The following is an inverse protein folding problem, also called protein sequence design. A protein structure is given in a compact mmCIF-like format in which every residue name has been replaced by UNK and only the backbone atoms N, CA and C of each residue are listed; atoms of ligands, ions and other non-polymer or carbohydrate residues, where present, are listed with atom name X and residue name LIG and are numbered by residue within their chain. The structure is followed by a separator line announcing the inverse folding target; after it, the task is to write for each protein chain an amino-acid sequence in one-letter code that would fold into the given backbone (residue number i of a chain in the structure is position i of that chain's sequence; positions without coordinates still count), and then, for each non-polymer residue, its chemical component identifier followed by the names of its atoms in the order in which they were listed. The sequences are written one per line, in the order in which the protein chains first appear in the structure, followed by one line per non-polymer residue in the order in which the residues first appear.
data_IF_561021882549
#
_entry.id   IF_561021882549
#
_cell.length_a   1.000
_cell.length_b   1.000
_cell.length_c   1.000
_cell.angle_alpha   90.00
_cell.angle_beta   90.00
_cell.angle_gamma   90.00
#
_symmetry.space_group_name_H-M   'P 1'
#
loop_
_entity.id
_entity.type
_entity.pdbx_description
1 polymer ?
#
# COMPACT_ATOMS: atom_id res chain seq x y z
N UNK A 1 12.99 -4.97 4.48
CA UNK A 1 12.35 -6.08 4.78
C UNK A 1 12.67 -7.09 6.24
N UNK A 2 13.93 -7.03 5.94
CA UNK A 2 15.22 -7.92 7.13
C UNK A 2 14.60 -7.55 8.43
N UNK A 3 14.65 -6.41 9.02
CA UNK A 3 14.06 -5.60 10.00
C UNK A 3 12.27 -6.01 10.44
N UNK A 4 11.67 -6.34 9.80
CA UNK A 4 10.45 -7.23 9.73
C UNK A 4 9.99 -8.32 9.36
N UNK A 5 11.02 -8.97 9.03
CA UNK A 5 10.87 -10.47 8.55
C UNK A 5 9.84 -10.84 7.52
N UNK A 6 10.24 -9.80 6.48
CA UNK A 6 8.55 -9.75 5.97
C UNK A 6 9.32 -10.76 4.46
N UNK A 7 8.12 -11.48 4.48
CA UNK A 7 8.56 -13.19 3.57
C UNK A 7 7.68 -12.68 2.43
N UNK A 8 7.06 -12.08 1.65
CA UNK A 8 6.56 -11.71 0.67
C UNK A 8 6.33 -10.22 0.59
N UNK A 9 5.87 -9.50 -0.75
CA UNK A 9 5.35 -8.33 -1.20
C UNK A 9 5.10 -7.81 -2.47
N UNK A 10 3.82 -7.67 -2.05
CA UNK A 10 2.74 -7.02 -2.77
C UNK A 10 2.73 -6.14 -3.50
N UNK A 11 3.01 -6.13 -4.93
CA UNK A 11 2.85 -4.61 -5.39
C UNK A 11 1.19 -4.75 -5.99
N UNK A 12 0.07 -3.27 -5.84
CA UNK A 12 -0.99 -3.32 -5.78
C UNK A 12 -1.17 -2.57 -7.09
N UNK A 13 -1.06 -1.97 -7.98
CA UNK A 13 -1.52 -0.84 -9.19
C UNK A 13 -2.62 -0.73 -8.84
N UNK A 14 -3.43 0.29 -8.49
CA UNK A 14 -4.57 1.02 -8.25
C UNK A 14 -5.23 1.67 -9.90
N UNK A 15 -6.43 1.23 -9.83
CA UNK A 15 -6.84 1.57 -11.21
C UNK A 15 -7.45 3.03 -11.47
N UNK A 16 -7.64 4.03 -9.61
CA UNK A 16 -7.62 5.03 -9.50
C UNK A 16 -7.86 5.34 -8.11
N UNK A 17 -6.47 6.03 -8.06
CA UNK A 17 -6.67 6.58 -6.36
C UNK A 17 -7.84 7.08 -5.71
N UNK A 18 -8.08 7.37 -4.75
CA UNK A 18 -9.20 8.15 -4.37
C UNK A 18 -9.04 9.94 -4.27
N UNK A 19 -7.60 9.82 -3.36
CA UNK A 19 -7.10 11.35 -3.10
C UNK A 19 -5.98 12.14 -4.21
N UNK A 20 -6.23 11.48 -5.41
CA UNK A 20 -5.18 12.04 -6.84
C UNK A 20 -6.88 12.22 -7.97
N UNK A 21 -6.99 13.51 -7.80
CA UNK A 21 -7.90 14.01 -9.10
C UNK A 21 -7.81 13.70 -10.32
N UNK A 22 -6.48 12.82 -11.00
CA UNK A 22 -6.46 12.61 -12.28
C UNK A 22 -6.45 10.96 -12.33
N UNK A 23 -6.60 11.07 -13.11
CA UNK A 23 -6.12 9.63 -13.97
C UNK A 23 -4.90 9.16 -13.83
N UNK A 24 -4.09 7.98 -13.65
CA UNK A 24 -2.90 7.46 -14.30
C UNK A 24 -3.34 7.82 -16.01
N UNK A 25 -1.93 8.57 -16.82
CA UNK A 25 -1.55 8.72 -17.98
C UNK A 25 -1.42 7.36 -18.75
N UNK A 26 -0.60 6.47 -17.89
CA UNK A 26 -0.61 4.77 -18.83
C UNK A 26 -1.80 4.21 -18.46
N UNK A 27 -1.99 3.31 -19.85
CA UNK A 27 -2.99 2.53 -19.30
C UNK A 27 -2.62 1.25 -18.34
N UNK A 28 -3.66 1.10 -18.04
CA UNK A 28 -3.96 -0.26 -17.25
C UNK A 28 -2.54 -1.83 -17.21
N UNK A 29 -2.63 -2.15 -18.17
CA UNK A 29 -2.14 -2.96 -18.86
C UNK A 29 -0.12 -2.90 -19.28
N UNK A 30 0.02 -1.38 -19.54
CA UNK A 30 0.69 -1.10 -19.31
C UNK A 30 1.73 -0.60 -18.04
N UNK A 31 0.91 -0.33 -17.04
CA UNK A 31 1.45 -0.11 -15.76
C UNK A 31 1.76 -1.22 -15.48
N UNK A 32 0.97 -2.24 -15.20
CA UNK A 32 1.10 -4.02 -14.87
C UNK A 32 2.21 -4.79 -15.61
N UNK A 33 2.30 -4.66 -16.52
CA UNK A 33 3.78 -5.06 -17.74
C UNK A 33 4.87 -4.38 -17.03
N UNK A 34 4.82 -3.10 -16.86
CA UNK A 34 6.29 -2.12 -16.39
C UNK A 34 6.21 -2.81 -15.03
N UNK A 35 5.56 -3.34 -13.88
CA UNK A 35 5.91 -3.63 -12.48
C UNK A 35 6.10 -5.14 -12.98
N UNK A 36 5.65 -5.99 -13.93
CA UNK A 36 5.91 -6.97 -13.68
C UNK A 36 7.50 -7.40 -14.19
N UNK A 37 8.01 -6.62 -14.98
CA UNK A 37 9.06 -6.51 -15.86
C UNK A 37 9.88 -5.77 -14.56
N UNK A 38 9.61 -4.65 -13.54
CA UNK A 38 10.43 -4.18 -12.84
C UNK A 38 11.28 -5.07 -11.54
N UNK A 39 10.58 -6.41 -11.04
CA UNK A 39 10.23 -6.90 -10.07
C UNK A 39 10.90 -8.59 -10.55
N UNK A 40 11.08 -8.93 -11.73
CA UNK A 40 10.60 -10.13 -12.47
C UNK A 40 11.85 -11.41 -11.67
N UNK A 41 13.41 -10.49 -11.63
CA UNK A 41 14.52 -11.46 -10.67
C UNK A 41 14.05 -11.40 -9.39
N UNK A 42 12.91 -10.61 -8.60
CA UNK A 42 12.82 -10.92 -6.95
C UNK A 42 11.55 -11.29 -6.73
N UNK A 43 12.18 -13.16 -6.30
CA UNK A 43 11.44 -14.12 -6.00
C UNK A 43 10.08 -13.75 -4.49
N UNK A 44 10.58 -13.37 -4.13
CA UNK A 44 9.71 -12.76 -2.77
C UNK A 44 8.42 -11.94 -3.60
N UNK A 45 8.44 -11.15 -4.63
CA UNK A 45 7.90 -9.98 -5.11
C UNK A 45 6.63 -10.15 -5.86
N UNK A 46 5.42 -10.17 -5.94
CA UNK A 46 4.08 -10.66 -6.44
C UNK A 46 3.66 -9.19 -7.19
N UNK A 47 2.92 -9.12 -8.39
CA UNK A 47 2.07 -7.63 -8.51
C UNK A 47 0.67 -8.21 -8.31
N UNK A 48 -0.32 -8.12 -7.92
CA UNK A 48 -1.30 -8.19 -8.05
C UNK A 48 -2.69 -7.46 -8.95
N UNK A 49 -2.90 -7.51 -9.44
CA UNK A 49 -3.56 -6.62 -10.36
C UNK A 49 -5.52 -6.53 -10.03
N UNK A 50 -5.38 -7.01 -9.06
CA UNK A 50 -6.92 -6.92 -8.18
C UNK A 50 -7.79 -5.80 -8.36
N UNK A 51 -7.08 -4.67 -8.50
CA UNK A 51 -7.39 -3.05 -8.34
C UNK A 51 -7.78 -3.13 -9.77
N UNK A 52 -6.60 -2.81 -10.38
CA UNK A 52 -6.95 -2.84 -12.23
C UNK A 52 -8.34 -3.81 -12.78
N UNK A 53 -8.38 -4.85 -12.11
CA UNK A 53 -9.41 -5.85 -12.65
C UNK A 53 -11.04 -5.07 -12.22
N UNK A 54 -11.03 -4.70 -10.51
CA UNK A 54 -12.20 -3.88 -10.15
C UNK A 54 -12.41 -2.88 -11.19
N UNK A 55 -11.90 -2.00 -11.77
CA UNK A 55 -12.00 -0.83 -12.24
C UNK A 55 -12.32 0.71 -11.23
N UNK A 56 -12.73 1.44 -11.49
CA UNK A 56 -12.86 2.38 -10.54
C UNK A 56 -11.96 2.99 -9.63
N UNK A 57 -12.66 3.64 -8.65
CA UNK A 57 -12.14 4.31 -7.10
C UNK A 57 -11.65 3.17 -6.34
N UNK A 58 -10.45 2.65 -5.98
CA UNK A 58 -9.94 1.01 -5.15
C UNK A 58 -9.93 2.32 -4.04
N UNK A 59 -10.37 2.09 -2.86
CA UNK A 59 -9.94 2.30 -1.40
C UNK A 59 -9.11 1.30 -0.90
N UNK A 60 -8.08 1.47 -0.12
CA UNK A 60 -6.90 0.50 0.67
C UNK A 60 -7.81 -0.35 1.41
N UNK A 61 -8.60 0.38 2.48
CA UNK A 61 -9.16 -0.79 3.28
C UNK A 61 -10.47 -1.69 2.51
N UNK A 62 -10.65 -1.51 1.70
CA UNK A 62 -11.68 -2.51 0.96
C UNK A 62 -10.89 -3.63 0.29
N UNK A 63 -9.61 -3.78 -0.39
CA UNK A 63 -8.71 -4.42 -0.62
C UNK A 63 -7.58 -5.35 0.80
N UNK A 64 -7.20 -4.42 1.63
CA UNK A 64 -7.13 -5.05 2.89
C UNK A 64 -8.02 -6.58 3.28
N UNK A 65 -8.83 -6.10 3.37
CA UNK A 65 -10.25 -6.75 4.07
C UNK A 65 -10.12 -8.37 2.65
N UNK A 66 -9.90 -7.77 1.58
CA UNK A 66 -10.14 -9.28 0.66
C UNK A 66 -8.70 -9.81 0.88
N UNK A 67 -7.59 -9.31 0.73
CA UNK A 67 -6.69 -10.05 0.86
C UNK A 67 -5.86 -10.71 2.51
N UNK A 68 -7.15 -10.33 3.41
CA UNK A 68 -6.59 -10.73 4.85
C UNK A 68 -7.89 -11.88 4.57
N UNK A 69 -9.01 -11.26 3.86
CA UNK A 69 -9.73 -12.92 3.90
C UNK A 69 -9.31 -14.17 2.69
N UNK A 70 -8.68 -13.54 2.10
CA UNK A 70 -7.97 -14.43 1.17
C UNK A 70 -6.55 -15.38 1.85
N UNK A 71 -6.03 -14.82 2.78
CA UNK A 71 -4.81 -15.44 3.40
C UNK A 71 -4.65 -14.90 4.87
N UNK A 72 -6.20 -15.69 5.48
CA UNK A 72 -6.25 -16.70 7.08
C UNK A 72 -4.97 -16.58 7.67
N UNK A 73 -4.71 -16.11 8.90
CA UNK A 73 -3.53 -16.22 9.66
C UNK A 73 -1.95 -15.81 9.24
N UNK A 74 -2.21 -14.69 8.09
CA UNK A 74 -0.94 -13.71 7.86
C UNK A 74 -1.10 -12.63 8.12
N UNK A 75 -0.17 -12.09 8.62
CA UNK A 75 0.09 -10.71 9.42
C UNK A 75 0.30 -10.10 8.08
N UNK A 76 -0.67 -8.93 7.94
CA UNK A 76 -0.77 -7.75 7.13
C UNK A 76 0.22 -6.24 7.11
N UNK A 77 1.14 -6.04 6.14
CA UNK A 77 1.80 -4.62 6.41
C UNK A 77 1.47 -3.64 5.06
N UNK A 78 1.35 -2.32 5.45
CA UNK A 78 0.95 -1.48 4.09
C UNK A 78 1.98 -0.84 4.51
N UNK A 79 2.87 -1.13 2.74
CA UNK A 79 4.03 -0.22 3.03
C UNK A 79 3.49 1.05 2.14
N UNK A 80 4.33 2.05 2.63
CA UNK A 80 4.02 3.77 2.09
C UNK A 80 5.14 4.59 2.31
N UNK A 81 5.16 5.64 1.06
CA UNK A 81 6.28 6.65 1.76
C UNK A 81 6.20 7.33 2.91
N UNK A 82 6.97 7.60 3.47
CA UNK A 82 6.45 8.82 4.56
C UNK A 82 5.75 10.12 4.26
N UNK A 83 5.84 10.61 3.52
CA UNK A 83 5.28 11.58 3.03
C UNK A 83 3.63 11.59 3.04
N UNK A 84 3.21 10.31 2.85
CA UNK A 84 1.69 9.64 3.53
C UNK A 84 1.35 10.22 4.32
N UNK A 85 2.03 9.90 5.63
CA UNK A 85 1.39 9.87 6.32
C UNK A 85 0.80 10.98 6.92
N UNK A 86 0.99 12.27 6.63
CA UNK A 86 0.29 13.70 7.03
C UNK A 86 -1.06 13.31 6.41
N UNK A 87 -1.09 12.58 5.15
CA UNK A 87 -2.90 12.61 4.61
C UNK A 87 -3.44 11.19 4.87
N UNK A 88 -3.06 10.45 5.76
CA UNK A 88 -3.30 9.22 6.56
C UNK A 88 -5.22 9.61 6.99
N UNK A 89 -5.14 10.47 8.01
CA UNK A 89 -6.54 10.47 8.09
C UNK A 89 -7.65 10.88 7.53
N UNK A 90 -6.96 11.06 5.67
CA UNK A 90 -8.23 11.11 4.92
C UNK A 90 -8.57 9.40 4.24
N UNK A 91 -7.69 9.03 4.57
CA UNK A 91 -7.95 7.23 3.89
C UNK A 91 -9.54 6.84 4.59
N UNK A 92 -10.27 6.19 3.71
CA UNK A 92 -11.43 5.85 3.75
C UNK A 92 -11.34 4.53 4.99
N UNK A 93 -11.93 4.81 5.88
CA UNK A 93 -12.34 4.16 7.16
C UNK A 93 -10.65 3.74 7.78
N UNK A 94 -10.09 5.00 7.39
CA UNK A 94 -8.54 5.01 8.34
C UNK A 94 -8.35 3.99 9.32
N UNK A 95 -9.43 4.50 10.50
CA UNK A 95 -9.34 3.62 12.04
C UNK A 95 -9.45 1.90 11.86
N UNK A 96 -10.63 1.34 10.74
CA UNK A 96 -11.05 0.57 10.62
C UNK A 96 -9.70 -0.51 9.47
N UNK A 97 -8.99 0.38 9.13
CA UNK A 97 -7.80 -0.37 8.73
C UNK A 97 -6.41 -0.61 8.97
N UNK A 98 -6.60 0.37 10.13
CA UNK A 98 -5.57 0.62 11.38
C UNK A 98 -5.73 -0.67 12.11
N UNK A 99 -7.04 -1.23 12.50
CA UNK A 99 -7.15 -2.55 12.99
C UNK A 99 -7.14 -3.96 12.27
N UNK A 100 -6.98 -3.73 11.16
CA UNK A 100 -6.63 -4.97 10.28
C UNK A 100 -5.05 -4.95 9.57
N UNK A 101 -4.40 -3.93 9.91
CA UNK A 101 -3.10 -4.18 9.06
C UNK A 101 -2.44 -2.73 9.87
N UNK A 102 -0.74 -3.24 10.13
CA UNK A 102 0.12 -2.42 10.28
C UNK A 102 0.64 -1.52 9.42
N UNK A 103 1.31 -0.53 9.59
CA UNK A 103 2.38 0.04 8.23
C UNK A 103 3.54 0.36 8.59
N UNK A 104 4.36 0.62 7.41
CA UNK A 104 5.29 1.01 7.07
C UNK A 104 5.70 1.88 6.30
N UNK A 105 6.20 2.84 6.91
CA UNK A 105 6.72 4.24 6.71
C UNK A 105 8.04 4.04 6.09
N UNK A 106 8.21 3.95 4.70
CA UNK A 106 9.67 4.53 4.36
C UNK A 106 9.88 5.63 4.11
N UNK A 107 10.87 6.07 4.46
CA UNK A 107 11.67 7.73 4.78
C UNK A 107 12.23 7.61 3.21
N UNK A 108 12.15 9.15 2.78
CA UNK A 108 12.43 9.65 1.59
C UNK A 108 13.40 10.69 1.46
N UNK A 109 14.74 10.17 1.62
CA UNK A 109 15.69 11.26 1.31
C UNK A 109 15.69 12.37 1.08
N UNK A 110 16.08 13.44 1.69
CA UNK A 110 15.73 14.81 1.11
C UNK A 110 14.44 15.58 1.70
N UNK A 111 13.58 14.83 2.34
CA UNK A 111 11.99 15.43 2.78
C UNK A 111 12.13 15.73 4.15
N UNK A 112 11.46 16.35 5.09
CA UNK A 112 11.65 16.61 6.64
C UNK A 112 10.63 15.38 6.71
N UNK A 113 10.67 14.52 7.84
CA UNK A 113 10.35 13.74 8.61
C UNK A 113 8.80 14.33 8.91
N UNK A 114 7.72 13.76 8.90
CA UNK A 114 6.58 14.22 8.94
C UNK A 114 6.56 13.68 10.23
N UNK A 115 5.48 14.45 11.02
CA UNK A 115 4.87 13.63 12.20
C UNK A 115 3.95 12.88 12.30
N UNK A 116 4.00 11.54 13.35
CA UNK A 116 3.06 10.84 13.10
C UNK A 116 1.80 11.15 13.43
N UNK A 117 0.72 11.24 12.83
CA UNK A 117 -1.11 11.27 12.98
C UNK A 117 -1.63 10.74 14.17
N UNK A 118 -2.36 11.70 14.77
CA UNK A 118 -2.88 11.00 15.75
C UNK A 118 -4.34 9.82 15.32
N UNK A 119 -4.15 9.16 15.13
CA UNK A 119 -5.18 7.84 14.93
C UNK A 119 -5.50 7.06 15.58
N UNK A 120 -6.51 6.46 15.79
CA UNK A 120 -6.70 5.63 17.13
C UNK A 120 -6.38 4.25 16.36
N UNK A 121 -5.26 3.78 17.22
CA UNK A 121 -5.24 1.92 16.35
C UNK A 121 -3.66 2.10 15.76
N UNK A 122 -3.75 3.02 15.12
CA UNK A 122 -2.47 3.37 14.15
C UNK A 122 -1.11 2.80 14.85
N UNK A 123 -0.64 1.48 14.69
CA UNK A 123 0.62 0.75 14.59
C UNK A 123 1.66 1.31 13.39
N UNK A 124 2.82 2.15 13.21
CA UNK A 124 3.41 2.36 12.19
C UNK A 124 4.90 2.07 12.53
N UNK A 125 5.75 1.46 11.73
CA UNK A 125 6.78 1.55 11.64
C UNK A 125 8.20 2.12 10.69
N UNK A 126 9.03 2.97 10.97
CA UNK A 126 9.78 3.61 10.04
C UNK A 126 10.94 2.75 9.41
N UNK A 127 10.89 3.12 8.30
CA UNK A 127 12.38 2.28 8.19
C UNK A 127 13.05 3.70 7.18
N UNK A 128 14.34 3.18 7.26
CA UNK A 128 15.30 4.81 6.05
C UNK A 128 15.83 3.60 5.62
#
# INVERSE_FOLDING_TARGET
MESLELEEVFFIPAAQAPLKDKSPTADADHRNAMLEAAIQDEPAFQVLDCELNTGGVNYTVDTARSLIHKHPGRRFFWILGDDQLANLHKWKDITALCQLLEFVALERPGHPIPEQPNIPGLCCHRIR
#
